data_IF_626481030335
#
_entry.id   IF_626481030335
#
_cell.length_a   1.000
_cell.length_b   1.000
_cell.length_c   1.000
_cell.angle_alpha   90.00
_cell.angle_beta   90.00
_cell.angle_gamma   90.00
#
_symmetry.space_group_name_H-M   'P 1'
#
loop_
_entity.id
_entity.type
_entity.pdbx_description
1 polymer ?
#
# COMPACT_ATOMS: atom_id res chain seq x y z
N UNK A 1 -10.74 -9.02 -17.86
CA UNK A 1 -9.31 -8.55 -17.77
C UNK A 1 -8.67 -7.93 -16.86
N UNK A 2 -9.17 -6.40 -16.45
CA UNK A 2 -8.50 -5.78 -15.50
C UNK A 2 -9.10 -6.08 -13.77
N UNK A 3 -10.03 -6.77 -13.67
CA UNK A 3 -10.58 -7.40 -12.46
C UNK A 3 -9.41 -8.68 -11.97
N UNK A 4 -9.25 -9.09 -12.50
CA UNK A 4 -8.08 -10.01 -12.16
C UNK A 4 -6.64 -9.86 -11.59
N UNK A 5 -6.09 -8.78 -12.56
CA UNK A 5 -4.86 -8.00 -12.59
C UNK A 5 -5.44 -6.95 -10.79
N UNK A 6 -5.99 -6.28 -11.05
CA UNK A 6 -6.43 -5.43 -9.93
C UNK A 6 -6.35 -6.53 -8.18
N UNK A 7 -6.58 -7.71 -8.79
CA UNK A 7 -6.75 -8.39 -7.20
C UNK A 7 -5.01 -9.34 -6.98
N UNK A 8 -4.88 -9.76 -8.61
CA UNK A 8 -3.16 -9.91 -8.28
C UNK A 8 -2.51 -8.97 -7.72
N UNK A 9 -2.83 -7.29 -7.31
CA UNK A 9 -1.97 -6.63 -6.80
C UNK A 9 -2.29 -6.53 -5.62
N UNK A 10 -3.79 -6.14 -5.05
CA UNK A 10 -4.44 -5.86 -4.33
C UNK A 10 -4.36 -6.92 -2.62
N UNK A 11 -4.08 -8.24 -3.55
CA UNK A 11 -4.02 -8.95 -2.53
C UNK A 11 -3.19 -9.02 -1.52
N UNK A 12 -1.69 -9.83 -2.54
CA UNK A 12 -0.39 -9.31 -1.98
C UNK A 12 -0.16 -7.76 -1.09
N UNK A 13 -0.90 -6.44 -2.04
CA UNK A 13 -0.51 -5.44 -1.10
C UNK A 13 -0.80 -5.64 0.03
N UNK A 14 -1.66 -6.36 0.32
CA UNK A 14 -2.68 -6.37 1.49
C UNK A 14 -2.32 -6.84 2.52
N UNK A 15 -1.56 -8.33 2.36
CA UNK A 15 -0.37 -9.23 3.17
C UNK A 15 1.11 -8.44 3.67
N UNK A 16 1.39 -7.55 2.38
CA UNK A 16 2.79 -6.96 2.53
C UNK A 16 2.01 -5.64 3.79
N UNK A 17 1.21 -5.14 3.30
CA UNK A 17 0.22 -3.93 4.71
C UNK A 17 0.38 -4.29 6.00
N UNK A 18 -0.03 -5.45 6.46
CA UNK A 18 0.05 -6.36 7.77
C UNK A 18 1.31 -6.38 8.35
N UNK A 19 2.05 -6.96 7.31
CA UNK A 19 3.15 -7.12 8.19
C UNK A 19 4.21 -5.84 8.61
N UNK A 20 4.07 -4.85 7.61
CA UNK A 20 4.96 -3.35 7.82
C UNK A 20 3.90 -2.66 9.01
N UNK A 21 3.03 -2.87 9.00
CA UNK A 21 1.59 -2.62 10.41
C UNK A 21 2.47 -2.75 11.33
N UNK A 22 2.82 -4.60 11.54
CA UNK A 22 3.05 -5.10 12.56
C UNK A 22 4.33 -4.31 12.97
N UNK A 23 5.69 -4.73 12.37
CA UNK A 23 6.99 -3.67 12.53
C UNK A 23 6.58 -2.95 12.62
N UNK A 24 6.20 -1.10 12.46
CA UNK A 24 6.08 -0.61 12.39
C UNK A 24 5.80 -0.25 13.72
N UNK A 25 4.32 -0.87 14.66
CA UNK A 25 4.13 -1.21 15.74
C UNK A 25 4.70 -1.82 16.94
N UNK A 26 5.65 -2.25 16.36
CA UNK A 26 6.27 -2.81 17.23
C UNK A 26 7.55 -2.23 17.52
N UNK A 27 7.97 -1.08 16.91
CA UNK A 27 9.20 -0.21 16.72
C UNK A 27 8.71 1.05 17.53
N UNK A 28 7.49 1.60 16.64
CA UNK A 28 6.72 2.93 17.13
C UNK A 28 5.37 2.71 18.18
N UNK A 29 5.34 3.36 19.75
CA UNK A 29 4.02 2.98 20.60
C UNK A 29 2.60 3.94 19.43
N UNK A 30 1.81 3.15 19.45
CA UNK A 30 0.57 4.06 18.81
C UNK A 30 0.30 5.11 19.99
N UNK A 31 0.43 4.99 21.54
CA UNK A 31 0.10 5.58 22.55
C UNK A 31 0.65 7.06 22.63
N UNK A 32 1.87 6.89 21.89
CA UNK A 32 2.67 8.45 21.44
C UNK A 32 2.86 8.83 20.86
N UNK A 33 2.04 8.36 20.06
CA UNK A 33 1.70 9.28 18.46
C UNK A 33 1.12 10.26 18.55
N UNK A 34 1.36 11.63 18.93
CA UNK A 34 1.14 12.85 19.04
C UNK A 34 1.19 14.08 17.85
N UNK A 35 -0.15 14.50 17.56
CA UNK A 35 0.00 14.94 16.07
C UNK A 35 1.02 16.55 16.30
N UNK A 36 2.39 16.16 15.45
CA UNK A 36 2.62 17.46 14.89
C UNK A 36 2.65 19.04 16.08
N UNK A 37 3.42 18.18 17.66
CA UNK A 37 3.37 19.32 18.95
C UNK A 37 2.33 19.42 19.66
N UNK A 38 1.40 18.80 19.18
CA UNK A 38 -0.12 18.88 19.67
C UNK A 38 -0.58 18.64 20.77
N UNK A 39 -1.49 18.67 21.58
CA UNK A 39 -2.58 17.74 22.32
C UNK A 39 -2.49 16.11 21.96
N UNK A 40 -2.93 15.24 23.03
CA UNK A 40 -2.80 13.92 22.27
C UNK A 40 -4.30 14.23 22.05
N UNK A 41 -4.58 13.34 20.56
CA UNK A 41 -4.93 13.32 19.41
C UNK A 41 -5.73 11.66 20.69
N UNK A 42 -6.95 12.16 21.12
CA UNK A 42 -8.00 11.53 21.54
C UNK A 42 -9.02 10.48 20.71
N UNK A 43 -8.02 10.12 19.90
CA UNK A 43 -8.37 8.83 18.79
C UNK A 43 -7.88 7.43 20.01
N UNK A 44 -9.01 6.46 19.80
CA UNK A 44 -8.75 5.50 19.90
C UNK A 44 -7.82 5.08 19.12
N UNK A 45 -7.03 3.78 20.24
CA UNK A 45 -5.70 3.28 19.53
C UNK A 45 -6.03 2.50 18.24
N UNK A 46 -7.13 1.75 18.14
CA UNK A 46 -8.09 0.86 16.99
C UNK A 46 -8.06 1.94 15.70
N UNK A 47 -8.10 3.22 15.90
CA UNK A 47 -8.09 4.29 14.77
C UNK A 47 -6.84 4.13 14.03
N UNK A 48 -5.84 4.34 15.01
CA UNK A 48 -4.56 4.56 14.52
C UNK A 48 -4.03 3.40 13.55
N UNK A 49 -4.12 2.04 14.57
CA UNK A 49 -4.50 1.14 13.59
C UNK A 49 -4.79 1.11 11.93
N UNK A 50 -5.61 0.98 11.63
CA UNK A 50 -6.47 1.10 10.80
C UNK A 50 -6.07 2.18 9.82
N UNK A 51 -5.61 3.07 9.99
CA UNK A 51 -5.57 4.22 9.64
C UNK A 51 -3.77 4.10 8.66
N UNK A 52 -2.83 3.80 9.59
CA UNK A 52 -1.80 2.97 9.42
C UNK A 52 -1.71 1.80 8.24
N UNK A 53 -2.44 1.09 8.63
CA UNK A 53 -3.26 -0.48 7.44
C UNK A 53 -3.40 -0.07 6.16
N UNK A 54 -4.62 1.25 5.99
CA UNK A 54 -4.65 1.52 5.06
C UNK A 54 -4.04 2.78 4.33
N UNK A 55 -2.97 2.92 4.79
CA UNK A 55 -2.18 4.00 4.23
C UNK A 55 -0.74 2.98 3.48
N UNK A 56 -0.53 2.32 3.96
CA UNK A 56 0.32 0.64 4.16
C UNK A 56 -0.03 0.14 2.62
N UNK A 57 -1.65 -0.28 2.75
CA UNK A 57 -1.83 -1.05 1.85
C UNK A 57 -2.57 -0.06 0.31
N UNK A 58 -2.48 1.10 0.68
CA UNK A 58 -2.87 2.20 -0.73
C UNK A 58 -1.20 2.60 -1.40
N UNK A 59 -0.39 2.55 -0.53
CA UNK A 59 0.92 2.38 -1.13
C UNK A 59 1.27 2.04 -1.82
N UNK A 60 1.52 0.50 -1.29
CA UNK A 60 2.06 -0.97 -1.66
C UNK A 60 0.69 -1.26 -3.10
N UNK A 61 -0.19 -1.23 -3.00
CA UNK A 61 -1.57 -1.39 -4.25
C UNK A 61 -0.72 0.01 -5.30
N UNK A 62 -0.66 1.37 -5.02
CA UNK A 62 -0.07 2.18 -5.87
C UNK A 62 1.26 1.83 -6.82
N UNK A 63 2.60 1.17 -5.98
CA UNK A 63 3.64 0.80 -6.27
C UNK A 63 3.46 -0.77 -7.41
N UNK A 64 2.37 -1.46 -6.56
CA UNK A 64 2.06 -2.64 -7.85
C UNK A 64 1.57 -2.17 -8.88
N UNK A 65 0.46 -1.30 -9.01
CA UNK A 65 0.11 -0.99 -10.17
C UNK A 65 0.98 -0.29 -10.98
N UNK A 66 1.65 0.96 -10.45
CA UNK A 66 2.55 1.39 -11.74
C UNK A 66 3.44 0.31 -12.12
N UNK A 67 4.14 -0.41 -11.19
CA UNK A 67 5.43 -2.02 -11.67
C UNK A 67 4.23 -2.44 -12.75
N UNK A 68 3.12 -2.80 -12.79
CA UNK A 68 1.82 -3.30 -13.85
C UNK A 68 2.15 -2.30 -14.56
N UNK A 69 1.76 -1.24 -14.49
CA UNK A 69 1.79 -0.28 -16.14
C UNK A 69 3.32 -0.30 -16.66
N UNK A 70 4.18 -0.33 -15.60
CA UNK A 70 5.26 -0.19 -16.55
C UNK A 70 5.75 -1.46 -17.65
N UNK A 71 5.26 -2.40 -16.93
CA UNK A 71 5.79 -4.15 -17.37
C UNK A 71 4.90 -3.99 -18.52
N UNK A 72 3.68 -3.28 -18.84
CA UNK A 72 2.90 -3.02 -20.40
C UNK A 72 3.74 -2.38 -21.31
N UNK A 73 4.19 -1.11 -21.10
CA UNK A 73 4.95 -0.43 -21.96
C UNK A 73 5.76 -0.94 -22.65
N UNK A 74 6.33 -1.90 -22.89
CA UNK A 74 7.03 -2.43 -23.59
C UNK A 74 6.80 -4.24 -24.56
N UNK A 75 5.86 -4.43 -23.82
CA UNK A 75 4.80 -5.38 -24.05
C UNK A 75 3.98 -5.11 -25.78
N UNK A 76 3.23 -3.82 -25.12
CA UNK A 76 2.27 -3.31 -26.65
C UNK A 76 3.00 -2.34 -27.49
N UNK A 77 4.30 -2.06 -27.19
CA UNK A 77 5.09 -1.19 -28.90
C UNK A 77 6.05 -2.12 -29.71
N UNK A 78 6.13 -3.28 -29.03
CA UNK A 78 7.35 -4.51 -29.58
C UNK A 78 6.46 -5.57 -30.79
N UNK A 79 4.87 -4.80 -30.99
CA UNK A 79 4.03 -5.96 -31.86
C UNK A 79 3.74 -5.16 -33.08
N UNK A 80 5.10 -4.06 -33.69
CA UNK A 80 5.24 -3.87 -35.04
C UNK A 80 5.53 -4.97 -35.87
N UNK A 81 4.28 -5.13 -36.85
CA UNK A 81 4.64 -6.46 -37.18
C UNK A 81 5.80 -6.17 -38.66
N UNK A 82 6.39 -7.21 -38.46
CA UNK A 82 7.34 -7.46 -39.54
C UNK A 82 6.64 -7.73 -40.64
N UNK A 83 6.98 -7.23 -41.51
CA UNK A 83 6.38 -7.00 -43.00
C UNK A 83 5.80 -8.28 -43.51
#
# INVERSE_FOLDING_TARGET
MIKQRALQILWPAFLMAGVLEMMLFAVVDPGDLQWFGGAPIGWPRQAIYTVTFLIFWGVMSISGALTALLARSDADLNSVDPF
#
